data_IF_048555914709
#
_entry.id   IF_048555914709
#
_cell.length_a   1.000
_cell.length_b   1.000
_cell.length_c   1.000
_cell.angle_alpha   90.00
_cell.angle_beta   90.00
_cell.angle_gamma   90.00
#
_symmetry.space_group_name_H-M   'P 1'
#
loop_
_entity.id
_entity.type
_entity.pdbx_description
1 polymer ?
#
# COMPACT_ATOMS: atom_id res chain seq x y z
N UNK A 1 -28.03 0.95 8.55
CA UNK A 1 -27.43 2.43 7.80
C UNK A 1 -26.04 1.84 7.01
N UNK A 2 -26.11 1.40 6.16
CA UNK A 2 -23.95 1.54 5.73
C UNK A 2 -23.60 2.80 5.87
N UNK A 3 -22.78 2.77 6.83
CA UNK A 3 -21.46 3.51 6.82
C UNK A 3 -20.88 3.63 4.79
N UNK A 4 -21.17 4.86 4.86
CA UNK A 4 -20.40 5.35 3.31
C UNK A 4 -18.91 4.93 3.57
N UNK A 5 -18.53 4.40 3.08
CA UNK A 5 -16.65 4.06 3.37
C UNK A 5 -15.99 5.87 2.73
N UNK A 6 -16.00 5.95 3.47
CA UNK A 6 -15.05 7.47 3.59
C UNK A 6 -13.76 7.40 2.82
N UNK A 7 -13.71 6.45 2.88
CA UNK A 7 -11.72 5.77 2.06
C UNK A 7 -12.20 4.96 1.11
N UNK A 8 -12.10 5.61 -0.23
CA UNK A 8 -11.71 5.01 -1.58
C UNK A 8 -10.35 4.26 -1.63
N UNK A 9 -10.01 2.78 -0.99
CA UNK A 9 -9.68 2.00 -1.38
C UNK A 9 -8.23 2.27 -3.13
N UNK A 10 -8.98 2.41 -4.02
CA UNK A 10 -8.04 2.59 -5.25
C UNK A 10 -7.28 4.49 -5.20
N UNK A 11 -8.11 5.19 -4.60
CA UNK A 11 -7.39 6.43 -4.16
C UNK A 11 -6.45 6.45 -3.27
N UNK A 12 -6.28 5.52 -2.37
CA UNK A 12 -5.20 5.86 -1.39
C UNK A 12 -3.79 4.88 -2.06
N UNK A 13 -4.12 3.56 -2.77
CA UNK A 13 -3.27 2.96 -3.72
C UNK A 13 -2.46 3.80 -4.49
N UNK A 14 -3.28 4.66 -5.34
CA UNK A 14 -3.29 5.50 -6.41
C UNK A 14 -2.01 6.94 -5.60
N UNK A 15 -2.83 7.13 -5.03
CA UNK A 15 -2.19 8.44 -3.93
C UNK A 15 -0.36 8.06 -3.86
N UNK A 16 -0.82 6.81 -3.17
CA UNK A 16 0.44 6.07 -2.37
C UNK A 16 1.54 6.12 -3.59
N UNK A 17 1.95 5.35 -4.67
CA UNK A 17 2.39 5.43 -5.89
C UNK A 17 2.80 6.52 -6.27
N UNK A 18 2.08 7.41 -6.80
CA UNK A 18 2.42 8.86 -7.15
C UNK A 18 3.20 9.17 -6.29
N UNK A 19 3.15 8.95 -4.59
CA UNK A 19 4.61 9.81 -4.10
C UNK A 19 5.48 8.82 -4.40
N UNK A 20 5.66 7.70 -3.94
CA UNK A 20 6.92 6.65 -4.05
C UNK A 20 7.55 7.26 -5.48
N UNK A 21 6.97 6.98 -6.76
CA UNK A 21 7.92 7.33 -8.21
C UNK A 21 7.71 8.91 -8.35
N UNK A 22 6.89 9.73 -7.82
CA UNK A 22 7.70 11.65 -7.34
C UNK A 22 8.76 11.16 -6.42
N UNK A 23 8.73 10.60 -5.36
CA UNK A 23 9.78 10.33 -4.54
C UNK A 23 11.39 10.11 -5.31
N UNK A 24 11.31 8.97 -6.16
CA UNK A 24 12.29 8.32 -7.25
C UNK A 24 12.52 9.48 -8.58
N UNK A 25 11.78 10.31 -8.59
CA UNK A 25 11.97 10.97 -9.76
C UNK A 25 10.88 10.71 -11.24
N UNK A 26 10.13 10.27 -11.36
CA UNK A 26 9.22 9.36 -11.69
C UNK A 26 7.89 10.36 -12.04
N UNK A 27 7.16 10.72 -13.18
CA UNK A 27 5.87 11.25 -13.44
C UNK A 27 5.17 9.61 -14.07
N UNK A 28 3.91 9.58 -12.73
CA UNK A 28 3.11 9.39 -13.35
C UNK A 28 1.37 9.50 -13.56
N UNK A 29 1.01 9.42 -15.08
CA UNK A 29 -0.08 9.62 -15.26
C UNK A 29 -1.04 8.39 -15.61
N UNK A 30 -2.00 8.31 -14.20
CA UNK A 30 -2.99 7.64 -14.47
C UNK A 30 -3.16 7.40 -15.77
N UNK A 31 -3.61 6.20 -16.17
CA UNK A 31 -4.34 6.10 -17.51
C UNK A 31 -5.90 6.28 -16.80
N UNK A 32 -6.45 7.07 -17.13
CA UNK A 32 -8.04 7.22 -16.80
C UNK A 32 -9.02 6.40 -17.40
N UNK A 33 -9.50 5.50 -17.06
CA UNK A 33 -10.62 5.11 -17.78
C UNK A 33 -11.67 5.58 -16.73
N UNK A 34 -11.97 6.51 -16.91
CA UNK A 34 -13.03 7.54 -15.80
C UNK A 34 -14.45 7.18 -16.93
N UNK A 35 -15.41 6.57 -16.53
CA UNK A 35 -16.47 6.25 -16.93
C UNK A 35 -17.41 7.77 -17.02
N UNK A 36 -17.20 8.38 -17.79
CA UNK A 36 -17.84 10.21 -17.90
C UNK A 36 -19.24 9.68 -17.62
N UNK A 37 -20.00 10.10 -16.78
CA UNK A 37 -21.01 10.80 -16.70
C UNK A 37 -21.13 11.93 -16.97
N UNK A 38 -21.68 12.29 -17.82
CA UNK A 38 -21.65 14.15 -18.49
C UNK A 38 -23.17 14.44 -17.81
N UNK A 39 -23.25 15.32 -16.55
CA UNK A 39 -23.91 16.04 -16.46
C UNK A 39 -23.27 17.58 -16.25
N UNK A 40 -23.68 18.55 -17.35
CA UNK A 40 -23.14 19.95 -17.68
C UNK A 40 -24.39 20.33 -16.84
N UNK A 41 -24.77 21.18 -16.11
CA UNK A 41 -26.02 22.70 -16.31
C UNK A 41 -25.52 23.55 -14.65
N UNK A 42 -25.40 24.95 -16.10
CA UNK A 42 -26.18 25.85 -15.74
C UNK A 42 -24.92 26.94 -14.56
N UNK A 43 -24.21 28.12 -14.97
CA UNK A 43 -23.34 29.11 -14.30
C UNK A 43 -25.15 30.04 -14.17
N UNK A 44 -24.32 30.08 -12.85
CA UNK A 44 -25.44 31.14 -11.47
C UNK A 44 -24.45 31.78 -10.55
N UNK A 45 -25.06 33.29 -10.57
CA UNK A 45 -24.33 34.10 -10.05
C UNK A 45 -24.43 34.25 -8.46
N UNK A 46 -23.50 34.44 -7.68
CA UNK A 46 -22.82 34.62 -6.08
C UNK A 46 -24.06 35.51 -5.50
N UNK A 47 -23.99 34.94 -4.35
CA UNK A 47 -23.85 36.04 -2.78
C UNK A 47 -23.46 35.53 -1.48
N UNK A 48 -22.53 35.99 -1.02
CA UNK A 48 -21.88 36.35 0.55
C UNK A 48 -22.64 35.48 1.71
N UNK A 49 -21.65 35.11 2.61
CA UNK A 49 -21.38 34.84 3.95
C UNK A 49 -20.35 33.57 4.44
N UNK A 50 -19.53 35.05 5.40
CA UNK A 50 -18.85 34.11 6.23
C UNK A 50 -18.77 33.36 7.29
N UNK A 51 -17.88 32.54 7.12
CA UNK A 51 -17.32 31.63 7.94
C UNK A 51 -15.70 31.14 8.23
N UNK A 52 -15.39 31.52 8.85
CA UNK A 52 -14.23 31.09 9.41
C UNK A 52 -13.74 29.73 9.35
N UNK A 53 -12.40 29.89 8.54
CA UNK A 53 -11.90 28.60 7.92
C UNK A 53 -11.18 27.48 9.39
N UNK A 54 -12.36 26.94 10.40
CA UNK A 54 -11.76 26.21 11.73
C UNK A 54 -11.04 25.24 10.74
N UNK A 55 -10.35 24.74 10.89
CA UNK A 55 -9.26 23.90 10.13
C UNK A 55 -10.26 22.24 9.97
N UNK A 56 -11.15 22.07 8.95
CA UNK A 56 -11.41 20.79 8.84
C UNK A 56 -10.00 20.06 8.21
N UNK A 57 -9.74 19.24 9.01
CA UNK A 57 -8.64 18.31 8.85
C UNK A 57 -9.43 17.42 7.98
N UNK A 58 -8.95 17.40 6.70
CA UNK A 58 -9.85 16.33 5.65
C UNK A 58 -9.26 15.08 6.45
N UNK A 59 -10.23 13.89 6.46
CA UNK A 59 -9.76 12.62 7.02
C UNK A 59 -8.32 11.68 5.82
N UNK A 60 -9.25 11.67 4.89
CA UNK A 60 -8.33 11.51 3.76
C UNK A 60 -7.10 11.61 3.90
N UNK A 61 -6.75 13.31 3.73
CA UNK A 61 -5.57 14.45 3.79
C UNK A 61 -4.98 13.68 4.87
N UNK A 62 -5.26 13.37 6.20
CA UNK A 62 -4.66 12.83 7.11
C UNK A 62 -4.05 10.98 7.25
N UNK A 63 -4.83 10.46 6.40
CA UNK A 63 -4.71 9.45 6.35
C UNK A 63 -3.07 8.68 4.94
N UNK A 64 -3.40 9.77 4.14
CA UNK A 64 -2.66 10.20 2.72
C UNK A 64 -1.18 10.40 3.41
N UNK A 65 -1.01 11.43 4.70
CA UNK A 65 -0.03 11.62 5.33
C UNK A 65 0.88 10.57 6.01
N UNK A 66 -0.10 10.05 6.90
CA UNK A 66 0.55 8.95 7.96
C UNK A 66 0.97 7.77 6.83
N UNK A 67 0.18 7.49 5.87
CA UNK A 67 0.82 6.50 5.41
C UNK A 67 2.26 6.12 4.42
N UNK A 68 2.13 7.78 4.34
CA UNK A 68 3.42 7.98 3.12
C UNK A 68 4.93 8.19 4.61
N UNK A 69 4.36 8.73 5.53
CA UNK A 69 5.45 8.62 6.69
C UNK A 69 5.53 7.64 7.42
N UNK A 70 4.70 6.75 7.49
CA UNK A 70 5.22 5.44 8.03
C UNK A 70 5.81 5.07 6.62
N UNK A 71 5.14 4.62 5.60
CA UNK A 71 6.17 3.85 4.51
C UNK A 71 7.55 4.64 4.63
N UNK A 72 8.07 5.74 4.41
CA UNK A 72 9.28 6.12 4.29
C UNK A 72 10.28 5.94 5.75
N UNK A 73 9.25 5.98 7.11
CA UNK A 73 10.26 5.42 7.87
C UNK A 73 10.25 4.07 7.50
N UNK A 74 9.81 3.11 7.53
CA UNK A 74 10.00 1.85 6.60
C UNK A 74 11.23 1.87 5.63
N UNK A 75 11.11 2.52 4.90
CA UNK A 75 12.31 2.50 3.99
C UNK A 75 13.43 2.76 4.12
N UNK A 76 13.74 3.92 5.40
CA UNK A 76 14.25 4.60 5.88
C UNK A 76 15.28 3.60 6.82
N UNK A 77 14.58 2.15 7.95
CA UNK A 77 14.99 1.52 8.09
C UNK A 77 16.04 0.46 7.32
N UNK A 78 15.18 0.40 6.66
CA UNK A 78 15.40 -1.32 5.50
C UNK A 78 15.64 -0.88 4.63
N UNK A 79 16.38 0.03 4.31
CA UNK A 79 16.87 0.59 2.89
C UNK A 79 17.43 -0.59 2.36
N UNK A 80 18.59 -1.30 2.70
CA UNK A 80 19.77 -1.90 2.39
C UNK A 80 18.55 -3.90 1.77
N UNK A 81 17.38 -3.53 2.43
CA UNK A 81 16.47 -5.20 2.33
C UNK A 81 15.62 -4.75 0.98
N UNK A 82 15.08 -3.31 1.26
CA UNK A 82 14.26 -3.12 -0.32
C UNK A 82 14.90 -3.23 -1.41
N UNK A 83 16.54 -2.53 -1.45
CA UNK A 83 17.30 -2.55 -2.33
C UNK A 83 17.53 -3.89 -2.87
N UNK A 84 17.70 -5.16 -2.23
CA UNK A 84 18.14 -6.41 -2.59
C UNK A 84 17.16 -7.01 -2.94
N UNK A 85 15.50 -6.86 -2.29
CA UNK A 85 14.44 -7.20 -2.98
C UNK A 85 14.13 -6.85 -3.98
N UNK A 86 14.34 -5.12 -4.75
CA UNK A 86 14.32 -5.11 -6.37
C UNK A 86 15.28 -5.49 -6.92
N UNK A 87 15.93 -6.03 -6.36
CA UNK A 87 17.00 -6.72 -7.78
C UNK A 87 16.66 -8.15 -8.12
N UNK A 88 16.06 -8.67 -6.52
CA UNK A 88 15.92 -9.93 -7.21
C UNK A 88 14.56 -10.15 -7.71
N UNK A 89 13.42 -9.19 -7.65
CA UNK A 89 12.01 -9.48 -8.36
C UNK A 89 12.35 -9.40 -9.49
N UNK A 90 12.65 -10.40 -10.20
CA UNK A 90 12.29 -11.01 -11.72
C UNK A 90 11.03 -10.68 -12.05
N UNK A 91 10.49 -9.68 -12.45
CA UNK A 91 9.11 -9.37 -13.06
C UNK A 91 9.29 -9.24 -14.57
N UNK A 92 8.49 -10.32 -14.95
CA UNK A 92 8.17 -10.30 -16.37
C UNK A 92 6.91 -9.81 -16.60
N UNK A 93 6.77 -9.55 -17.86
CA UNK A 93 4.94 -8.58 -17.52
C UNK A 93 4.14 -10.13 -17.62
N UNK A 94 4.36 -11.27 -17.79
CA UNK A 94 3.55 -12.52 -18.32
C UNK A 94 3.84 -13.28 -16.42
N UNK A 95 4.50 -13.10 -15.37
CA UNK A 95 4.44 -13.72 -14.48
C UNK A 95 4.12 -12.36 -13.19
N UNK A 96 4.26 -11.49 -13.55
CA UNK A 96 4.13 -10.20 -12.50
C UNK A 96 2.76 -10.39 -11.62
N UNK A 97 1.58 -10.61 -11.78
CA UNK A 97 0.44 -10.84 -11.09
C UNK A 97 0.42 -11.95 -9.94
N UNK A 98 1.03 -12.92 -10.71
CA UNK A 98 1.28 -14.63 -9.87
C UNK A 98 2.66 -14.22 -9.04
N UNK A 99 3.96 -13.36 -9.30
CA UNK A 99 4.72 -13.40 -8.21
C UNK A 99 4.27 -12.25 -7.18
N UNK A 100 3.52 -11.20 -7.67
CA UNK A 100 2.93 -9.89 -6.79
C UNK A 100 2.14 -11.23 -5.66
N UNK A 101 0.58 -11.69 -6.09
CA UNK A 101 -0.07 -11.96 -5.20
C UNK A 101 0.65 -13.19 -4.34
N UNK A 102 1.59 -14.15 -4.88
CA UNK A 102 2.28 -14.78 -3.87
C UNK A 102 3.25 -14.46 -2.90
N UNK A 103 3.94 -13.07 -2.94
CA UNK A 103 4.58 -12.31 -2.33
C UNK A 103 3.47 -12.13 -1.09
N UNK A 104 2.09 -11.31 -1.60
CA UNK A 104 1.06 -10.63 -0.44
C UNK A 104 0.66 -11.70 0.43
N UNK A 105 0.47 -12.91 -0.32
CA UNK A 105 -0.28 -14.39 0.39
C UNK A 105 0.66 -14.72 1.52
N UNK A 106 2.31 -14.84 1.28
CA UNK A 106 3.14 -14.90 2.37
C UNK A 106 3.26 -13.94 3.29
N UNK A 107 3.03 -12.55 3.05
CA UNK A 107 3.08 -11.17 4.33
C UNK A 107 1.54 -11.56 5.07
N UNK A 108 0.54 -12.12 4.37
CA UNK A 108 -0.19 -12.15 5.51
C UNK A 108 -0.82 -13.72 5.73
N UNK A 109 -0.16 -14.54 5.39
CA UNK A 109 -0.48 -16.07 5.88
C UNK A 109 -0.34 -16.05 7.44
N UNK A 110 0.32 -15.39 8.24
CA UNK A 110 0.56 -15.76 10.12
C UNK A 110 -0.67 -14.52 10.11
N UNK A 111 -1.38 -13.66 9.83
CA UNK A 111 -2.38 -12.84 10.14
C UNK A 111 -1.59 -11.53 9.60
N UNK A 112 -2.98 -10.29 9.94
CA UNK A 112 -3.02 -9.57 9.26
C UNK A 112 -2.99 -8.35 10.47
N UNK A 113 -1.57 -7.14 10.37
CA UNK A 113 -1.46 -6.20 10.93
C UNK A 113 -1.46 -4.72 10.55
N UNK A 114 -1.34 -3.97 10.61
CA UNK A 114 -1.08 -1.95 10.58
C UNK A 114 0.62 -2.40 9.96
N UNK A 115 1.32 -2.69 10.60
CA UNK A 115 2.43 -3.03 10.27
C UNK A 115 3.00 -3.73 8.73
N UNK A 116 2.26 -4.76 8.72
CA UNK A 116 2.42 -4.94 7.13
C UNK A 116 1.62 -5.19 6.07
N UNK A 117 0.66 -4.30 6.41
CA UNK A 117 0.10 -3.15 5.85
C UNK A 117 0.72 -2.20 5.22
N UNK A 118 1.33 -1.70 5.49
CA UNK A 118 2.61 -0.36 5.26
C UNK A 118 3.55 -1.68 4.59
N UNK A 119 3.97 -2.24 4.76
CA UNK A 119 5.16 -3.86 4.49
C UNK A 119 4.33 -3.70 2.66
N UNK A 120 3.13 -3.83 2.90
CA UNK A 120 2.62 -4.31 1.85
C UNK A 120 2.87 -3.10 0.42
N UNK A 121 2.42 -1.78 0.97
CA UNK A 121 2.02 -0.60 0.49
C UNK A 121 4.01 -0.06 0.06
N UNK A 122 4.56 -0.51 0.68
CA UNK A 122 6.03 0.04 0.20
C UNK A 122 6.54 -1.11 -0.50
N UNK A 123 6.15 -2.31 -0.52
CA UNK A 123 6.58 -3.33 -1.44
C UNK A 123 5.83 -3.13 -3.12
N UNK A 124 4.73 -3.04 -2.67
CA UNK A 124 4.14 -2.10 -4.05
C UNK A 124 4.67 -1.46 -4.55
N UNK A 125 4.87 0.31 -4.08
CA UNK A 125 5.69 0.95 -4.70
C UNK A 125 7.39 0.68 -4.64
N UNK A 126 8.04 -0.33 -4.27
CA UNK A 126 9.03 -0.44 -4.99
C UNK A 126 9.05 -1.30 -6.20
N UNK A 127 7.99 -2.14 -6.54
CA UNK A 127 7.75 -2.42 -7.36
C UNK A 127 7.34 -1.37 -8.66
N UNK A 128 6.64 -0.80 -8.58
CA UNK A 128 5.93 0.08 -9.52
C UNK A 128 7.59 0.84 -9.88
N UNK A 129 8.50 1.20 -9.05
CA UNK A 129 9.75 2.12 -9.28
C UNK A 129 10.46 1.55 -10.30
N UNK A 130 10.74 -0.34 -9.94
CA UNK A 130 11.27 -0.66 -11.01
C UNK A 130 10.62 -1.07 -11.77
N UNK A 131 9.36 -1.18 -11.85
CA UNK A 131 8.63 -1.12 -13.61
C UNK A 131 9.33 -0.13 -14.61
N UNK A 132 9.70 1.02 -13.74
CA UNK A 132 9.79 2.13 -14.37
C UNK A 132 10.83 2.42 -14.89
N UNK A 133 11.73 2.22 -13.79
CA UNK A 133 13.61 1.56 -14.45
C UNK A 133 13.35 0.61 -15.83
N UNK A 134 12.67 -0.50 -15.90
CA UNK A 134 12.80 -1.20 -16.61
C UNK A 134 11.72 -0.96 -17.62
N UNK A 135 11.22 0.19 -18.04
CA UNK A 135 10.36 0.90 -19.06
C UNK A 135 9.65 0.13 -19.46
N UNK A 136 8.66 -0.93 -18.16
CA UNK A 136 7.54 -1.39 -17.80
C UNK A 136 6.29 -0.52 -17.80
N UNK A 137 6.41 1.19 -17.73
CA UNK A 137 5.19 1.65 -17.28
C UNK A 137 3.89 1.26 -17.21
N UNK A 138 3.34 0.44 -18.01
CA UNK A 138 1.89 -0.17 -18.07
C UNK A 138 1.72 -1.28 -17.28
N UNK A 139 2.63 -1.67 -16.44
CA UNK A 139 3.02 -3.02 -15.17
C UNK A 139 2.35 -2.06 -14.13
N UNK A 140 2.44 -0.86 -13.68
CA UNK A 140 2.10 0.22 -12.93
C UNK A 140 0.61 0.36 -12.05
N UNK A 141 -0.07 0.45 -13.55
CA UNK A 141 -1.74 0.27 -13.46
C UNK A 141 -1.99 -1.20 -12.85
N UNK A 142 -1.24 -1.87 -13.69
CA UNK A 142 -1.73 -3.43 -13.02
C UNK A 142 -1.52 -3.98 -11.72
N UNK A 143 -0.45 -2.92 -11.60
CA UNK A 143 0.09 -3.06 -9.49
C UNK A 143 -0.84 -2.39 -8.70
N UNK A 144 -1.04 -1.32 -8.84
CA UNK A 144 -2.45 -0.41 -8.27
C UNK A 144 -3.74 -1.52 -8.49
N UNK A 145 -4.17 -1.71 -9.71
CA UNK A 145 -4.97 -2.65 -9.63
C UNK A 145 -5.30 -3.71 -8.71
N UNK A 146 -4.31 -4.43 -8.81
CA UNK A 146 -4.35 -5.96 -7.55
C UNK A 146 -3.92 -5.36 -6.54
N UNK A 147 -3.72 -4.37 -6.17
CA UNK A 147 -3.28 -3.64 -4.77
C UNK A 147 -4.66 -3.35 -3.98
N UNK A 148 -5.57 -2.32 -5.50
CA UNK A 148 -6.48 -2.23 -4.64
C UNK A 148 -7.63 -3.25 -3.99
N UNK A 149 -7.37 -4.46 -5.39
CA UNK A 149 -8.12 -5.43 -5.24
C UNK A 149 -7.66 -6.46 -3.66
N UNK A 150 -6.68 -6.65 -3.49
CA UNK A 150 -6.49 -7.19 -2.62
C UNK A 150 -6.85 -6.67 -1.23
N UNK A 151 -7.02 -4.84 -1.21
CA UNK A 151 -7.47 -4.16 -0.18
C UNK A 151 -9.22 -4.35 0.57
N UNK A 152 -9.60 -4.33 -1.06
CA UNK A 152 -10.80 -4.53 -1.33
C UNK A 152 -11.73 -6.01 -0.78
N UNK A 153 -10.28 -7.09 -1.09
CA UNK A 153 -11.08 -8.22 -0.60
C UNK A 153 -10.29 -8.88 0.94
N UNK A 154 -9.30 -9.61 0.82
CA UNK A 154 -8.66 -10.05 1.86
C UNK A 154 -8.48 -9.31 3.31
N UNK A 155 -7.89 -7.59 3.05
CA UNK A 155 -7.65 -6.98 4.07
C UNK A 155 -8.91 -6.22 4.18
N UNK A 156 -10.01 -6.32 3.93
CA UNK A 156 -11.22 -5.42 4.07
C UNK A 156 -12.25 -5.70 5.47
N UNK A 157 -12.31 -7.12 5.55
CA UNK A 157 -12.66 -7.65 6.99
C UNK A 157 -11.50 -7.14 8.12
N UNK A 158 -10.69 -7.31 8.30
CA UNK A 158 -9.94 -7.11 9.23
C UNK A 158 -9.51 -5.78 9.18
N UNK A 159 -9.93 -4.69 8.47
CA UNK A 159 -9.45 -3.63 8.41
C UNK A 159 -10.35 -2.79 8.76
N UNK A 160 -11.85 -2.92 8.65
CA UNK A 160 -12.84 -2.90 9.66
C UNK A 160 -13.41 -2.91 10.91
N UNK A 161 -12.84 -4.39 11.18
CA UNK A 161 -12.57 -4.86 12.37
C UNK A 161 -11.35 -4.25 13.17
N UNK A 162 -10.54 -3.79 12.70
CA UNK A 162 -9.57 -2.67 13.47
C UNK A 162 -10.05 -1.61 13.47
N UNK A 163 -10.98 -0.84 13.06
CA UNK A 163 -11.66 0.11 13.40
C UNK A 163 -11.31 1.53 12.30
N UNK A 164 -11.13 0.67 11.00
CA UNK A 164 -10.52 1.30 9.85
C UNK A 164 -9.43 2.02 9.56
N UNK A 165 -9.83 3.16 8.74
CA UNK A 165 -8.21 3.44 8.11
C UNK A 165 -8.08 4.98 9.15
N UNK A 166 -9.20 5.39 10.03
CA UNK A 166 -9.26 6.37 11.38
C UNK A 166 -8.32 6.12 12.18
N UNK A 167 -8.55 4.69 13.07
CA UNK A 167 -8.18 3.72 13.70
C UNK A 167 -6.72 3.94 13.63
N UNK A 168 -6.09 3.54 12.42
CA UNK A 168 -4.36 3.04 11.73
C UNK A 168 -3.81 5.25 11.88
N UNK A 169 -4.65 5.94 11.85
CA UNK A 169 -4.17 7.41 11.44
C UNK A 169 -3.64 7.51 13.49
N UNK A 170 -4.94 6.94 13.84
CA UNK A 170 -4.82 7.25 15.41
C UNK A 170 -3.65 6.98 15.89
N UNK A 171 -3.57 5.51 15.55
CA UNK A 171 -2.45 4.60 16.19
C UNK A 171 -0.80 5.45 15.98
N UNK A 172 -0.90 5.32 14.58
CA UNK A 172 0.57 6.14 13.71
C UNK A 172 1.17 7.24 14.55
N UNK A 173 -0.08 8.01 14.76
CA UNK A 173 -0.19 9.98 15.52
C UNK A 173 0.63 9.96 17.03
N UNK A 174 -0.28 8.55 17.30
CA UNK A 174 0.36 8.31 19.12
C UNK A 174 1.82 7.47 19.39
N UNK A 175 2.07 6.13 18.15
CA UNK A 175 2.89 5.21 19.00
C UNK A 175 3.37 4.73 17.78
N UNK A 176 4.07 5.67 16.84
CA UNK A 176 5.02 5.33 16.00
C UNK A 176 6.29 4.43 15.58
N UNK A 177 6.74 5.13 17.28
CA UNK A 177 8.30 3.85 16.83
C UNK A 177 7.87 2.13 17.29
N UNK A 178 6.47 1.96 18.57
CA UNK A 178 6.19 0.74 19.52
C UNK A 178 5.84 -0.60 17.56
N UNK A 179 4.66 0.65 17.00
CA UNK A 179 4.21 -0.70 15.94
C UNK A 179 4.85 -0.83 14.80
N UNK A 180 6.19 -0.73 14.63
CA UNK A 180 7.27 -0.52 13.87
C UNK A 180 7.95 -1.77 14.72
N UNK A 181 8.58 -1.69 15.36
CA UNK A 181 8.83 -2.92 16.17
C UNK A 181 8.61 -4.12 16.60
N UNK A 182 7.05 -3.83 17.03
CA UNK A 182 6.76 -5.44 16.95
C UNK A 182 6.13 -6.46 15.70
N UNK A 183 6.17 -5.37 14.84
CA UNK A 183 5.69 -6.13 13.42
C UNK A 183 6.77 -6.62 12.26
N UNK A 184 7.74 -6.04 12.58
CA UNK A 184 8.94 -6.31 11.83
C UNK A 184 9.72 -7.70 12.59
N UNK A 185 9.18 -8.23 13.03
CA UNK A 185 10.41 -9.81 13.54
C UNK A 185 9.38 -10.50 12.03
N UNK A 186 8.10 -10.28 12.03
CA UNK A 186 7.26 -11.50 11.57
C UNK A 186 7.45 -10.78 9.84
N UNK A 187 7.47 -9.75 9.60
CA UNK A 187 7.53 -9.01 8.07
C UNK A 187 9.12 -9.60 7.51
N UNK A 188 10.44 -8.96 8.26
CA UNK A 188 11.78 -9.96 7.76
C UNK A 188 11.56 -11.42 7.37
N UNK A 189 10.59 -12.11 8.48
CA UNK A 189 10.38 -13.84 8.29
C UNK A 189 9.86 -13.99 6.69
N UNK A 190 9.10 -13.16 6.36
CA UNK A 190 7.92 -13.15 5.17
C UNK A 190 9.11 -12.89 3.99
N UNK A 191 9.37 -11.85 3.84
CA UNK A 191 10.31 -11.54 3.04
C UNK A 191 11.28 -12.39 2.69
N UNK A 192 12.14 -13.07 3.54
CA UNK A 192 13.11 -13.94 3.31
C UNK A 192 13.20 -15.13 2.69
N UNK A 193 11.70 -15.73 2.79
CA UNK A 193 11.01 -16.95 2.66
C UNK A 193 10.59 -16.82 0.89
N UNK A 194 10.17 -15.47 0.70
CA UNK A 194 10.06 -15.53 -0.54
C UNK A 194 10.95 -14.76 -1.42
N UNK A 195 11.79 -14.00 -0.78
CA UNK A 195 13.15 -14.01 -1.92
C UNK A 195 13.86 -15.21 -2.32
N UNK A 196 13.79 -16.28 -1.59
CA UNK A 196 14.59 -17.15 -1.80
C UNK A 196 14.05 -18.40 -2.69
N UNK A 197 12.80 -17.80 -3.31
CA UNK A 197 12.47 -18.58 -4.44
C UNK A 197 11.93 -20.10 -4.12
N UNK A 198 11.15 -20.36 -2.25
CA UNK A 198 10.80 -21.08 -1.76
C UNK A 198 9.37 -21.42 -2.01
N UNK A 199 8.54 -21.14 -2.83
CA UNK A 199 7.44 -22.24 -3.36
C UNK A 199 7.91 -23.40 -2.94
N UNK A 200 8.65 -23.77 -2.34
CA UNK A 200 9.26 -25.20 -2.22
C UNK A 200 9.91 -25.66 -1.12
N UNK A 201 10.18 -25.22 0.30
CA UNK A 201 10.87 -25.88 1.13
C UNK A 201 10.76 -25.31 2.40
N UNK A 202 9.10 -25.21 3.14
CA UNK A 202 9.30 -24.57 4.77
C UNK A 202 8.57 -25.84 5.42
N UNK A 203 8.69 -26.92 5.14
CA UNK A 203 7.89 -28.05 6.27
C UNK A 203 8.73 -29.03 6.07
N UNK A 204 9.79 -29.21 7.15
CA UNK A 204 10.54 -30.44 7.26
C UNK A 204 11.68 -30.52 7.81
N UNK A 205 12.20 -29.42 8.86
CA UNK A 205 13.21 -29.38 9.84
C UNK A 205 12.71 -28.71 11.26
N UNK A 206 11.53 -28.83 11.59
CA UNK A 206 12.12 -28.87 12.95
C UNK A 206 10.72 -29.48 14.20
N UNK A 207 11.47 -30.88 14.09
CA UNK A 207 11.45 -31.79 14.60
C UNK A 207 12.28 -33.05 14.73
N UNK A 208 13.33 -32.68 15.38
CA UNK A 208 14.69 -33.88 15.31
C UNK A 208 15.60 -32.92 16.51
N UNK A 209 15.03 -32.61 17.97
CA UNK A 209 15.94 -32.26 18.78
C UNK A 209 14.75 -32.49 20.12
N UNK A 210 14.51 -33.71 20.64
CA UNK A 210 14.44 -34.03 22.04
C UNK A 210 14.92 -35.74 22.22
#
# INVERSE_FOLDING_TARGET
>A
MAQENVYDNRSIVVKYIHHKLWKKGYVWEVNGHDDSVSNGLMMGRQEDSGVSPSSRHDPCSALHKVLREAGDELERLYQSDFAEMSKQLHLTSITAHQRFTAVIDELFRDGVNWGRIIAFFEFGGTVCVECVNKEMTAQVDNIAGWMTEYLNGPLHGWIQENGGWEAFVDLYGRQRDSVFRSSWSSIVTVFGLAALGAVGLTIGAYLAQK
#
